data_IF_986248902269
#
_entry.id   IF_986248902269
#
_cell.length_a   1.000
_cell.length_b   1.000
_cell.length_c   1.000
_cell.angle_alpha   90.00
_cell.angle_beta   90.00
_cell.angle_gamma   90.00
#
_symmetry.space_group_name_H-M   'P 1'
#
loop_
_entity.id
_entity.type
_entity.pdbx_description
1 polymer ?
#
# COMPACT_ATOMS: atom_id res chain seq x y z
N UNK A 1 -5.26 24.89 25.85
CA UNK A 1 -5.68 24.74 24.40
C UNK A 1 -4.96 24.95 23.46
N UNK A 2 -3.58 24.26 23.14
CA UNK A 2 -2.75 24.74 22.23
C UNK A 2 -3.50 24.73 21.02
N UNK A 3 -3.20 25.93 20.34
CA UNK A 3 -3.66 25.88 19.12
C UNK A 3 -2.85 25.49 18.23
N UNK A 4 -2.74 24.11 17.27
CA UNK A 4 -2.54 23.86 16.43
C UNK A 4 -1.73 24.41 15.01
N UNK A 5 -0.96 25.16 14.92
CA UNK A 5 -0.23 25.92 13.93
C UNK A 5 0.52 25.34 12.97
N UNK A 6 -0.09 25.12 11.33
CA UNK A 6 1.25 24.50 10.79
C UNK A 6 1.63 25.23 9.76
N UNK A 7 3.01 25.14 9.15
CA UNK A 7 3.99 25.84 8.64
C UNK A 7 3.35 25.43 6.66
N UNK A 8 3.25 26.13 5.99
CA UNK A 8 3.12 26.25 5.10
C UNK A 8 3.79 26.89 4.07
N UNK A 9 4.88 26.60 3.17
CA UNK A 9 5.28 27.42 1.76
C UNK A 9 3.89 27.70 0.55
N UNK A 10 4.06 29.51 0.59
CA UNK A 10 3.63 29.89 -0.58
C UNK A 10 4.05 29.63 -1.67
N UNK A 11 2.67 28.57 -3.23
CA UNK A 11 3.91 28.62 -4.25
C UNK A 11 3.69 29.36 -5.09
N UNK A 12 3.50 30.91 -4.83
CA UNK A 12 4.37 31.68 -6.13
C UNK A 12 5.20 32.72 -4.76
N UNK A 13 5.20 32.77 -4.04
CA UNK A 13 6.54 33.57 -3.05
C UNK A 13 7.21 33.16 -2.74
N UNK A 14 7.19 31.67 -2.42
CA UNK A 14 8.31 30.92 -1.41
C UNK A 14 8.01 31.12 0.39
N UNK A 15 7.44 32.05 0.33
CA UNK A 15 7.29 32.59 2.26
C UNK A 15 6.27 31.53 2.56
N UNK A 16 6.93 31.30 3.79
CA UNK A 16 6.55 30.22 4.94
C UNK A 16 5.64 31.08 5.36
N UNK A 17 4.19 30.60 5.75
CA UNK A 17 3.02 31.19 6.54
C UNK A 17 2.74 30.18 7.94
N UNK A 18 2.46 30.69 8.93
CA UNK A 18 1.90 29.65 10.00
C UNK A 18 0.31 29.96 9.82
N UNK A 19 -0.08 28.92 9.45
CA UNK A 19 -2.05 28.87 9.24
C UNK A 19 -2.37 27.86 10.32
N UNK A 20 -3.85 28.59 11.14
CA UNK A 20 -4.42 27.59 11.99
C UNK A 20 -4.70 26.54 11.12
N UNK A 21 -4.78 25.58 11.57
CA UNK A 21 -5.20 24.28 11.36
C UNK A 21 -7.02 24.12 10.91
N UNK A 22 -7.83 24.90 11.73
CA UNK A 22 -8.74 25.08 11.51
C UNK A 22 -9.18 26.32 10.20
N UNK A 23 -8.32 26.67 9.91
CA UNK A 23 -8.41 27.96 8.38
C UNK A 23 -7.68 27.19 7.07
N UNK A 24 -6.79 26.30 7.63
CA UNK A 24 -6.00 26.42 6.55
C UNK A 24 -6.56 26.34 4.71
N UNK A 25 -7.93 26.14 4.76
CA UNK A 25 -8.72 25.95 3.38
C UNK A 25 -8.73 27.25 2.65
N UNK A 26 -8.78 28.07 3.87
CA UNK A 26 -9.07 29.77 3.14
C UNK A 26 -7.86 30.03 3.14
N UNK A 27 -7.07 30.32 3.81
CA UNK A 27 -5.44 30.65 4.16
C UNK A 27 -5.26 31.55 2.79
N UNK A 28 -4.78 32.76 3.26
CA UNK A 28 -3.82 33.48 2.23
C UNK A 28 -2.64 33.50 3.07
N UNK A 29 -1.53 33.62 2.04
CA UNK A 29 -0.20 34.08 2.37
C UNK A 29 0.16 35.55 2.74
N UNK A 30 0.43 35.78 3.80
CA UNK A 30 0.57 37.07 4.19
C UNK A 30 1.52 38.25 3.25
N UNK A 31 2.40 37.56 2.45
CA UNK A 31 3.52 38.48 1.70
C UNK A 31 3.22 38.74 0.72
N UNK A 32 2.10 38.15 -0.19
CA UNK A 32 1.72 38.10 -1.73
C UNK A 32 0.24 38.11 -2.01
N UNK A 33 -0.65 37.98 -0.54
CA UNK A 33 -2.20 38.24 -0.76
C UNK A 33 -2.64 36.89 -1.35
N UNK A 34 -1.93 35.51 -1.97
CA UNK A 34 -2.22 34.78 -2.76
C UNK A 34 -3.01 33.09 -1.82
N UNK A 35 -4.22 33.03 -2.14
CA UNK A 35 -4.27 31.71 -1.42
C UNK A 35 -3.24 30.96 -1.50
N UNK A 36 -3.28 29.99 -0.22
CA UNK A 36 -2.22 29.23 -0.09
C UNK A 36 -1.89 27.57 -0.48
N UNK A 37 -3.52 27.52 -0.76
CA UNK A 37 -4.12 26.12 -1.18
C UNK A 37 -4.67 26.20 -2.40
N UNK A 38 -4.02 25.98 -4.18
CA UNK A 38 -4.40 26.08 -5.33
C UNK A 38 -4.87 24.83 -6.20
N UNK A 39 -4.20 23.67 -5.79
CA UNK A 39 -3.72 22.60 -6.55
C UNK A 39 -3.63 21.54 -5.71
N UNK A 40 -4.33 20.08 -6.27
CA UNK A 40 -4.08 19.61 -5.79
C UNK A 40 -2.54 18.97 -5.07
N UNK A 41 -2.19 19.46 -5.92
CA UNK A 41 -0.64 19.05 -5.50
C UNK A 41 -0.13 19.99 -4.13
N UNK A 42 -0.72 20.77 -4.01
CA UNK A 42 -0.11 21.66 -2.76
C UNK A 42 -0.48 20.92 -1.46
N UNK A 43 -1.87 20.69 -1.98
CA UNK A 43 -2.90 19.46 -0.66
C UNK A 43 -2.13 18.62 0.23
N UNK A 44 -1.15 18.11 -0.63
CA UNK A 44 -0.54 16.93 -0.62
C UNK A 44 0.72 17.25 -0.22
N UNK A 45 1.21 18.11 -0.31
CA UNK A 45 2.46 18.90 -0.78
C UNK A 45 3.79 18.51 -1.30
N UNK A 46 3.02 17.92 -2.53
CA UNK A 46 4.42 17.90 -3.49
C UNK A 46 4.37 18.42 -4.46
N UNK A 47 5.49 19.11 -5.15
CA UNK A 47 6.08 19.23 -6.65
C UNK A 47 5.24 19.07 -7.39
N UNK A 48 4.57 19.63 -8.61
CA UNK A 48 3.78 19.24 -9.67
C UNK A 48 4.24 18.29 -10.36
N UNK A 49 5.29 17.93 -10.34
CA UNK A 49 6.08 17.20 -11.36
C UNK A 49 6.55 15.66 -10.59
N UNK A 50 5.73 15.50 -9.44
CA UNK A 50 6.58 14.33 -8.49
C UNK A 50 5.74 13.31 -8.93
N UNK A 51 6.27 12.01 -8.99
CA UNK A 51 6.55 11.00 -9.06
C UNK A 51 4.90 9.83 -8.63
N UNK A 52 4.41 9.15 -9.53
CA UNK A 52 3.20 8.15 -8.64
C UNK A 52 3.68 7.46 -7.31
N UNK A 53 4.90 7.42 -6.95
CA UNK A 53 5.31 6.39 -5.50
C UNK A 53 5.36 7.90 -4.53
N UNK A 54 5.97 9.29 -4.89
CA UNK A 54 6.14 10.38 -4.33
C UNK A 54 4.63 10.86 -3.74
N UNK A 55 3.69 10.91 -5.11
CA UNK A 55 1.87 11.51 -4.46
C UNK A 55 1.62 10.49 -3.65
N UNK A 56 1.58 9.19 -3.67
CA UNK A 56 1.33 7.68 -2.90
C UNK A 56 1.53 7.74 -1.46
N UNK A 57 3.09 7.83 -1.53
CA UNK A 57 3.69 8.59 0.13
C UNK A 57 3.44 9.37 0.67
N UNK A 58 3.35 10.81 0.12
CA UNK A 58 2.70 11.68 0.40
C UNK A 58 1.06 11.93 0.96
N UNK A 59 0.13 11.83 0.27
CA UNK A 59 -1.25 11.15 0.88
C UNK A 59 -1.13 10.23 1.74
N UNK A 60 -0.42 9.33 2.00
CA UNK A 60 -0.30 8.34 3.55
C UNK A 60 -0.23 9.46 4.24
N UNK A 61 0.84 10.26 4.75
CA UNK A 61 1.56 10.72 5.52
C UNK A 61 0.59 11.67 5.83
N UNK A 62 -0.18 12.33 4.65
CA UNK A 62 -1.15 13.99 5.31
C UNK A 62 -2.60 13.38 5.74
N UNK A 63 -3.01 11.94 5.04
CA UNK A 63 -4.17 11.24 5.72
C UNK A 63 -4.26 10.73 6.64
N UNK A 64 -2.69 10.30 7.01
CA UNK A 64 -2.10 9.78 8.72
C UNK A 64 -2.58 11.38 9.97
N UNK A 65 -2.02 12.29 9.53
CA UNK A 65 -1.73 13.35 9.96
C UNK A 65 -3.24 13.77 10.23
N UNK A 66 -4.35 13.46 9.29
CA UNK A 66 -5.89 14.67 9.45
C UNK A 66 -6.09 14.14 9.43
N UNK A 67 -6.62 12.53 10.08
CA UNK A 67 -7.19 11.61 10.09
C UNK A 67 -8.32 11.55 11.56
N UNK A 68 -10.09 11.42 11.31
CA UNK A 68 -10.65 12.12 12.10
C UNK A 68 -10.63 11.24 13.92
N UNK A 69 -9.87 10.13 13.85
CA UNK A 69 -9.79 9.64 15.37
C UNK A 69 -8.62 10.19 15.81
N UNK A 70 -7.98 11.10 14.83
CA UNK A 70 -6.96 11.75 15.96
C UNK A 70 -7.20 13.06 16.46
N UNK A 71 -7.98 13.61 16.14
CA UNK A 71 -9.00 15.18 16.41
C UNK A 71 -10.22 14.82 17.23
N UNK A 72 -9.72 14.89 18.49
CA UNK A 72 -11.16 14.75 19.81
C UNK A 72 -11.60 16.12 19.44
N UNK A 73 -11.24 17.10 19.79
CA UNK A 73 -12.23 18.23 20.04
C UNK A 73 -12.86 18.45 18.28
N UNK A 74 -14.23 19.45 19.36
CA UNK A 74 -15.01 19.45 17.85
C UNK A 74 -14.49 20.22 16.31
N UNK A 75 -13.90 21.82 17.28
CA UNK A 75 -13.08 21.95 16.07
C UNK A 75 -12.23 21.41 15.40
N UNK A 76 -11.20 21.18 16.07
CA UNK A 76 -10.24 20.57 14.96
C UNK A 76 -10.41 19.17 14.50
N UNK A 77 -11.58 18.69 15.04
CA UNK A 77 -12.20 17.11 14.26
C UNK A 77 -12.73 17.98 12.32
N UNK A 78 -13.79 18.60 12.78
CA UNK A 78 -14.69 19.47 11.83
C UNK A 78 -13.45 19.56 10.44
N UNK A 79 -12.33 20.57 10.97
CA UNK A 79 -11.12 21.10 10.28
C UNK A 79 -10.64 19.60 9.00
N UNK A 80 -10.37 18.69 10.65
CA UNK A 80 -9.46 17.70 10.03
C UNK A 80 -10.53 16.53 9.39
N UNK A 81 -11.58 16.85 9.21
CA UNK A 81 -12.47 15.78 8.55
C UNK A 81 -12.63 16.64 6.88
N UNK A 82 -12.71 17.86 6.81
CA UNK A 82 -12.29 18.57 5.87
C UNK A 82 -11.34 18.74 4.91
N UNK A 83 -9.92 18.64 5.42
CA UNK A 83 -8.75 18.11 5.23
C UNK A 83 -8.78 17.02 5.11
N UNK A 84 -9.29 15.97 5.29
CA UNK A 84 -9.27 14.71 4.57
C UNK A 84 -10.01 14.36 3.55
N UNK A 85 -10.88 15.12 3.57
CA UNK A 85 -11.66 15.18 2.49
C UNK A 85 -11.27 15.28 1.38
N UNK A 86 -10.42 16.75 1.33
CA UNK A 86 -9.88 16.96 0.44
C UNK A 86 -8.96 16.23 -0.62
N UNK A 87 -7.60 16.34 0.90
CA UNK A 87 -6.48 14.71 0.35
C UNK A 87 -7.31 14.08 -0.15
N UNK A 88 -7.93 13.52 -0.45
CA UNK A 88 -8.66 12.09 -0.37
C UNK A 88 -8.90 12.27 -2.14
N UNK A 89 -9.63 13.81 -2.51
CA UNK A 89 -10.00 14.39 -3.33
C UNK A 89 -9.20 14.67 -4.52
N UNK A 90 -8.13 15.78 -4.04
CA UNK A 90 -6.50 15.39 -4.55
C UNK A 90 -5.93 14.10 -4.99
N UNK A 91 -5.66 13.35 -4.12
CA UNK A 91 -5.17 12.17 -4.59
C UNK A 91 -6.16 11.05 -6.04
N UNK A 92 -7.64 11.22 -5.69
CA UNK A 92 -8.29 10.32 -6.47
C UNK A 92 -8.33 11.43 -7.95
N UNK A 93 -7.90 12.80 -8.33
CA UNK A 93 -7.86 13.34 -9.49
C UNK A 93 -6.47 13.47 -10.06
N UNK A 94 -5.43 13.55 -9.32
CA UNK A 94 -4.34 13.04 -9.42
C UNK A 94 -3.78 11.85 -10.11
N UNK A 95 -4.31 10.72 -9.00
CA UNK A 95 -3.85 9.45 -8.92
C UNK A 95 -4.33 8.50 -10.45
N UNK A 96 -5.43 9.27 -10.79
CA UNK A 96 -6.41 9.12 -12.41
C UNK A 96 -5.35 10.40 -13.18
N UNK A 97 -5.40 10.88 -12.83
CA UNK A 97 -4.31 11.78 -14.17
C UNK A 97 -3.32 10.90 -14.61
N UNK A 98 -2.58 10.64 -13.50
CA UNK A 98 -1.08 9.67 -14.27
C UNK A 98 -1.38 9.06 -14.76
N UNK A 99 -2.53 7.79 -13.91
CA UNK A 99 -3.04 6.45 -15.30
C UNK A 99 -3.27 6.99 -16.54
N UNK A 100 -3.95 8.19 -16.56
CA UNK A 100 -4.22 8.65 -18.04
C UNK A 100 -3.05 8.84 -18.93
N UNK A 101 -2.17 9.33 -18.31
CA UNK A 101 -1.11 9.71 -19.03
C UNK A 101 -0.58 8.39 -19.18
N UNK A 102 -0.66 7.42 -18.22
CA UNK A 102 0.25 6.28 -18.53
C UNK A 102 -0.61 5.00 -19.48
N UNK A 103 -2.18 5.30 -19.74
CA UNK A 103 -2.70 4.42 -20.43
C UNK A 103 -4.24 5.34 -20.69
N UNK A 104 -3.77 6.11 -22.62
CA UNK A 104 -4.58 6.79 -23.10
C UNK A 104 -5.96 6.02 -24.05
N UNK A 105 -7.05 5.43 -22.90
CA UNK A 105 -7.91 4.99 -23.49
C UNK A 105 -9.18 4.37 -22.86
N UNK A 106 -9.95 5.16 -22.38
CA UNK A 106 -11.40 5.27 -21.83
C UNK A 106 -11.60 5.66 -20.47
N UNK A 107 -12.22 7.01 -20.89
CA UNK A 107 -13.03 7.52 -19.95
C UNK A 107 -15.13 7.23 -19.68
N UNK A 108 -15.37 6.20 -18.62
CA UNK A 108 -16.59 6.71 -18.54
C UNK A 108 -17.00 7.67 -17.27
N UNK A 109 -17.77 8.76 -17.27
CA UNK A 109 -18.25 9.72 -16.53
C UNK A 109 -19.19 9.56 -15.95
N UNK A 110 -19.18 9.43 -14.69
CA UNK A 110 -20.52 8.77 -13.90
C UNK A 110 -20.90 10.34 -12.75
N UNK A 111 -22.09 10.45 -12.98
CA UNK A 111 -22.45 11.93 -12.48
C UNK A 111 -23.06 11.77 -11.03
N UNK A 112 -22.78 12.64 -10.85
CA UNK A 112 -22.88 12.65 -8.72
C UNK A 112 -23.90 13.31 -8.58
N UNK A 113 -25.00 12.72 -7.82
CA UNK A 113 -26.20 13.30 -6.54
C UNK A 113 -25.97 13.29 -5.42
N UNK A 114 -26.77 14.24 -4.62
CA UNK A 114 -26.92 15.29 -3.04
C UNK A 114 -26.39 14.04 -1.75
N UNK A 115 -26.84 12.49 -1.84
CA UNK A 115 -27.19 11.79 -1.49
C UNK A 115 -25.53 11.30 -0.98
N UNK A 116 -24.51 12.28 -1.61
CA UNK A 116 -23.16 11.26 -1.74
C UNK A 116 -22.21 11.65 -0.75
N UNK A 117 -22.63 12.62 0.44
CA UNK A 117 -21.52 12.85 1.62
C UNK A 117 -21.15 11.97 2.29
N UNK A 118 -21.95 10.84 2.79
CA UNK A 118 -21.48 9.94 3.67
C UNK A 118 -20.97 9.30 3.05
N UNK A 119 -21.39 8.27 1.84
CA UNK A 119 -20.49 7.66 0.68
C UNK A 119 -18.97 8.00 0.52
N UNK A 120 -18.97 9.46 -0.03
CA UNK A 120 -17.87 9.57 -0.01
C UNK A 120 -16.88 9.54 1.31
N UNK A 121 -17.05 9.99 2.30
CA UNK A 121 -16.21 9.45 3.82
C UNK A 121 -15.83 8.32 4.01
N UNK A 122 -16.77 7.55 3.50
CA UNK A 122 -16.36 6.06 3.77
C UNK A 122 -15.54 5.46 2.68
N UNK A 123 -16.01 5.65 1.44
CA UNK A 123 -14.99 5.49 0.25
C UNK A 123 -13.33 6.23 0.68
N UNK A 124 -13.38 7.33 1.00
CA UNK A 124 -12.11 7.91 1.30
C UNK A 124 -11.52 6.81 2.78
N UNK A 125 -11.87 6.79 3.34
CA UNK A 125 -11.30 5.88 4.54
C UNK A 125 -11.36 4.67 4.00
N UNK A 126 -11.98 3.41 2.94
CA UNK A 126 -11.45 2.51 2.59
C UNK A 126 -10.02 2.51 1.53
N UNK A 127 -10.07 4.06 1.42
CA UNK A 127 -9.15 3.88 -0.18
C UNK A 127 -7.35 4.22 0.78
N UNK A 128 -7.80 4.93 2.25
CA UNK A 128 -6.92 5.29 2.64
C UNK A 128 -6.28 3.93 3.43
N UNK A 129 -7.41 3.29 3.98
CA UNK A 129 -6.87 2.10 4.85
C UNK A 129 -6.08 0.56 3.30
N UNK A 130 -6.70 0.60 2.22
CA UNK A 130 -6.18 0.11 1.38
C UNK A 130 -4.88 0.03 0.54
N UNK A 131 -4.22 1.50 0.86
CA UNK A 131 -2.97 2.56 0.81
C UNK A 131 -2.08 1.81 1.79
N UNK A 132 -2.71 1.71 2.68
CA UNK A 132 -2.07 1.30 4.23
C UNK A 132 -1.35 -0.46 4.23
N UNK A 133 -2.57 -0.90 3.92
CA UNK A 133 -2.55 -2.15 3.55
C UNK A 133 -1.51 -2.70 2.38
N UNK A 134 -1.56 -2.18 1.54
CA UNK A 134 -0.52 -1.80 0.22
C UNK A 134 0.56 -2.05 0.62
N UNK A 135 0.88 -0.76 1.04
CA UNK A 135 2.35 -0.58 1.60
C UNK A 135 2.70 -1.46 3.45
N UNK A 136 2.17 -2.25 3.71
CA UNK A 136 2.13 -3.19 5.07
C UNK A 136 2.70 -4.20 4.39
N UNK A 137 1.84 -4.84 2.93
CA UNK A 137 2.02 -6.13 1.87
C UNK A 137 3.91 -5.84 1.14
N UNK A 138 4.26 -4.41 0.52
CA UNK A 138 5.56 -4.28 0.28
C UNK A 138 6.16 -4.70 1.21
N UNK A 139 6.36 -3.93 2.58
CA UNK A 139 7.08 -4.06 3.42
C UNK A 139 7.44 -5.68 3.96
N UNK A 140 6.13 -6.22 4.00
CA UNK A 140 6.18 -7.93 4.40
C UNK A 140 6.94 -8.47 3.16
N UNK A 141 6.69 -7.92 1.67
CA UNK A 141 7.82 -8.80 0.81
C UNK A 141 8.98 -8.55 0.60
N UNK A 142 9.18 -7.42 1.73
CA UNK A 142 10.81 -7.34 1.65
C UNK A 142 11.50 -8.06 2.81
N UNK A 143 10.55 -8.68 3.05
CA UNK A 143 11.03 -9.76 4.17
C UNK A 143 11.69 -9.29 5.54
N UNK A 144 10.68 -8.51 6.26
CA UNK A 144 10.71 -7.72 7.24
C UNK A 144 10.42 -8.43 8.23
N UNK A 145 10.47 -8.42 9.44
CA UNK A 145 10.04 -9.20 10.24
C UNK A 145 9.12 -8.43 10.97
N UNK A 146 8.13 -8.94 11.88
CA UNK A 146 6.40 -7.75 12.38
C UNK A 146 6.40 -6.93 12.80
N UNK A 147 7.87 -7.31 13.65
CA UNK A 147 8.45 -6.13 14.50
C UNK A 147 8.99 -4.70 13.67
N UNK A 148 9.97 -5.21 12.82
CA UNK A 148 10.02 -4.05 11.78
C UNK A 148 9.49 -3.21 10.94
N UNK A 149 8.13 -4.12 10.55
CA UNK A 149 6.89 -4.06 9.56
C UNK A 149 6.37 -2.88 10.60
N UNK A 150 6.15 -3.28 12.01
CA UNK A 150 5.22 -2.63 12.37
C UNK A 150 6.05 -1.02 12.90
N UNK A 151 7.27 -1.03 13.38
CA UNK A 151 8.38 0.14 13.32
C UNK A 151 8.43 1.01 12.34
N UNK A 152 8.45 0.92 11.08
CA UNK A 152 8.38 1.14 10.00
C UNK A 152 7.06 2.04 9.38
N UNK A 153 5.34 1.33 10.15
CA UNK A 153 4.72 2.17 9.95
C UNK A 153 4.77 2.99 10.99
N UNK A 154 4.61 2.79 12.49
CA UNK A 154 4.89 3.54 13.19
C UNK A 154 5.86 4.91 12.97
N UNK A 155 6.52 4.88 12.67
CA UNK A 155 7.47 6.02 11.56
C UNK A 155 6.86 6.88 10.52
N UNK A 156 6.19 6.53 9.71
CA UNK A 156 5.31 7.11 8.93
C UNK A 156 4.10 7.41 9.43
N UNK A 157 3.62 7.24 11.08
CA UNK A 157 2.98 8.59 11.24
C UNK A 157 1.54 7.07 11.71
N UNK A 158 1.83 5.84 11.83
CA UNK A 158 0.23 5.03 11.40
C UNK A 158 0.42 4.94 13.13
N UNK A 159 -0.72 4.49 13.65
CA UNK A 159 -1.86 4.53 15.12
C UNK A 159 -0.24 3.21 15.52
N UNK A 160 -0.30 3.58 16.61
CA UNK A 160 0.88 1.66 17.02
C UNK A 160 0.10 0.26 17.19
N UNK A 161 -1.51 0.63 17.75
CA UNK A 161 -2.10 -0.90 18.07
C UNK A 161 -2.64 -0.75 16.08
N UNK A 162 -2.79 0.29 15.55
CA UNK A 162 -3.38 -0.10 14.26
C UNK A 162 -1.99 -0.94 13.48
N UNK A 163 -0.63 -0.83 13.76
CA UNK A 163 0.36 -0.51 12.93
C UNK A 163 0.60 -1.77 13.19
N UNK A 164 0.64 -2.43 14.85
CA UNK A 164 0.77 -3.78 14.98
C UNK A 164 -0.20 -5.00 14.35
N UNK A 165 -1.52 -4.64 14.46
CA UNK A 165 -2.64 -5.61 13.82
C UNK A 165 -2.22 -5.87 12.14
N UNK A 166 -1.90 -4.58 11.88
CA UNK A 166 -1.46 -4.55 9.70
C UNK A 166 -0.39 -5.34 9.68
N UNK A 167 0.53 -5.14 10.38
CA UNK A 167 1.84 -6.17 10.70
C UNK A 167 2.10 -7.25 10.77
N UNK A 168 0.69 -7.96 11.44
CA UNK A 168 0.70 -9.18 11.60
C UNK A 168 0.03 -9.81 10.93
N UNK A 169 -1.13 -9.41 10.21
CA UNK A 169 -2.26 -9.62 8.98
C UNK A 169 -1.30 -9.66 7.86
N UNK A 170 -0.42 -8.68 7.66
CA UNK A 170 0.23 -8.79 6.44
C UNK A 170 1.53 -9.99 5.97
N UNK A 171 1.85 -10.54 7.32
CA UNK A 171 2.88 -11.26 7.32
C UNK A 171 1.82 -12.43 7.18
N UNK A 172 0.86 -12.47 7.83
CA UNK A 172 -0.01 -13.81 7.89
C UNK A 172 -0.43 -14.29 6.76
N UNK A 173 -0.92 -13.14 6.19
CA UNK A 173 -1.45 -13.13 4.35
C UNK A 173 -0.39 -13.51 3.59
N UNK A 174 0.95 -12.96 3.64
CA UNK A 174 2.14 -13.24 2.64
C UNK A 174 2.13 -15.00 2.89
N UNK A 175 1.90 -15.72 3.81
CA UNK A 175 2.69 -16.63 4.80
C UNK A 175 1.81 -17.75 3.77
N UNK A 176 0.61 -17.51 4.20
CA UNK A 176 -0.99 -17.54 3.46
C UNK A 176 -0.95 -17.93 1.55
N UNK A 177 -0.31 -17.19 0.83
CA UNK A 177 -0.47 -16.77 -0.18
C UNK A 177 0.89 -17.77 -0.39
N UNK A 178 2.43 -17.69 -0.26
CA UNK A 178 3.13 -19.11 -0.39
C UNK A 178 2.84 -20.01 0.19
N UNK A 179 1.80 -20.40 0.67
CA UNK A 179 1.23 -22.09 1.17
C UNK A 179 0.54 -22.34 0.10
N UNK A 180 -0.29 -21.41 -0.51
CA UNK A 180 -1.44 -21.26 -1.71
C UNK A 180 -1.05 -21.46 -3.09
N UNK A 181 0.76 -20.96 -2.94
CA UNK A 181 1.79 -21.38 -4.15
C UNK A 181 2.64 -22.26 -4.07
N UNK A 182 2.65 -22.89 -3.29
CA UNK A 182 3.27 -24.24 -3.10
C UNK A 182 2.91 -25.80 -2.67
N UNK A 183 1.55 -25.37 -3.19
CA UNK A 183 0.89 -26.46 -3.72
C UNK A 183 0.62 -27.08 -5.23
N UNK A 184 1.56 -26.32 -6.13
CA UNK A 184 1.72 -25.92 -7.51
C UNK A 184 3.30 -27.33 -7.55
N UNK A 185 4.33 -27.10 -6.79
CA UNK A 185 5.52 -27.61 -6.97
C UNK A 185 5.40 -29.13 -5.95
N UNK A 186 4.67 -28.66 -5.18
CA UNK A 186 4.07 -30.09 -4.31
C UNK A 186 2.94 -31.31 -5.27
N UNK A 187 2.39 -30.51 -6.18
CA UNK A 187 1.84 -31.63 -7.17
C UNK A 187 2.46 -32.18 -7.77
N UNK A 188 3.70 -30.98 -8.50
CA UNK A 188 4.89 -31.26 -9.67
C UNK A 188 5.24 -32.75 -9.00
N UNK A 189 5.85 -32.76 -7.49
CA UNK A 189 6.74 -33.41 -6.86
C UNK A 189 6.02 -34.52 -6.72
N UNK A 190 4.46 -35.06 -6.39
CA UNK A 190 4.24 -36.45 -6.23
C UNK A 190 3.94 -37.06 -8.03
N UNK A 191 3.55 -36.05 -8.66
CA UNK A 191 3.47 -36.33 -9.83
C UNK A 191 4.38 -37.29 -10.66
N UNK A 192 5.76 -36.44 -10.69
CA UNK A 192 6.68 -36.73 -10.98
C UNK A 192 7.68 -38.04 -10.19
N UNK A 193 7.56 -38.21 -8.79
CA UNK A 193 7.61 -39.41 -8.04
C UNK A 193 6.53 -40.48 -8.45
N UNK A 194 5.28 -39.94 -8.56
CA UNK A 194 4.78 -41.49 -8.79
C UNK A 194 5.42 -42.38 -10.73
N UNK A 195 5.59 -40.96 -11.44
CA UNK A 195 5.47 -41.59 -12.52
C UNK A 195 7.03 -42.50 -13.04
N UNK A 196 8.06 -41.92 -11.81
CA UNK A 196 9.56 -42.37 -11.68
C UNK A 196 9.38 -43.48 -11.24
N UNK A 197 8.48 -43.90 -10.23
CA UNK A 197 7.79 -45.36 -9.82
C UNK A 197 7.86 -46.24 -10.90
N UNK A 198 6.73 -45.92 -11.94
CA UNK A 198 5.64 -46.45 -12.32
C UNK A 198 7.05 -47.22 -13.52
N UNK A 199 7.85 -46.32 -13.69
CA UNK A 199 8.55 -46.59 -14.62
C UNK A 199 9.64 -48.02 -13.82
N UNK A 200 10.53 -47.75 -13.15
CA UNK A 200 11.14 -48.91 -12.57
C UNK A 200 10.45 -49.98 -12.06
N UNK A 201 9.27 -50.21 -12.27
CA UNK A 201 8.34 -51.59 -11.76
C UNK A 201 7.80 -52.05 -13.17
N UNK A 202 7.52 -51.30 -14.25
CA UNK A 202 7.39 -51.93 -15.48
C UNK A 202 7.89 -51.70 -16.51
N UNK A 203 8.71 -50.83 -16.71
CA UNK A 203 9.62 -50.73 -18.29
C UNK A 203 11.00 -51.10 -18.05
N UNK A 204 11.72 -51.60 -17.03
CA UNK A 204 12.60 -52.92 -17.13
C UNK A 204 13.90 -51.97 -17.23
N UNK A 205 15.05 -52.74 -16.66
CA UNK A 205 16.23 -52.07 -16.65
C UNK A 205 17.15 -50.85 -17.43
N UNK A 206 16.83 -50.66 -18.96
CA UNK A 206 17.31 -49.86 -19.15
C UNK A 206 17.10 -48.28 -19.48
N UNK A 207 15.61 -48.29 -18.90
CA UNK A 207 15.29 -46.96 -18.32
C UNK A 207 14.94 -46.47 -17.20
N UNK A 208 16.08 -47.54 -16.22
CA UNK A 208 16.09 -46.67 -14.81
C UNK A 208 17.07 -45.67 -14.88
N UNK A 209 17.79 -45.10 -15.83
CA UNK A 209 18.64 -43.90 -15.37
C UNK A 209 17.31 -42.74 -15.52
N UNK A 210 16.29 -42.46 -16.52
CA UNK A 210 15.37 -41.92 -16.62
C UNK A 210 14.59 -42.02 -15.37
N UNK A 211 14.22 -42.63 -14.49
CA UNK A 211 13.47 -42.78 -13.53
C UNK A 211 14.42 -41.62 -12.22
N UNK A 212 15.56 -42.19 -12.07
CA UNK A 212 16.69 -41.54 -11.11
C UNK A 212 16.57 -40.49 -11.37
N UNK A 213 16.67 -39.52 -12.91
CA UNK A 213 16.75 -38.51 -13.09
C UNK A 213 15.06 -37.48 -12.65
N UNK A 214 13.86 -38.38 -12.72
CA UNK A 214 12.78 -37.87 -12.58
C UNK A 214 12.53 -37.74 -11.17
N UNK A 215 13.19 -38.64 -10.18
CA UNK A 215 13.28 -38.83 -8.80
C UNK A 215 14.00 -37.68 -8.75
N UNK A 216 15.05 -37.15 -8.93
CA UNK A 216 16.00 -35.77 -8.32
C UNK A 216 15.23 -35.16 -9.22
N UNK A 217 14.51 -34.56 -10.31
CA UNK A 217 13.28 -33.62 -10.45
C UNK A 217 12.54 -33.12 -9.51
N UNK A 218 11.50 -34.60 -8.60
CA UNK A 218 10.36 -34.34 -8.04
C UNK A 218 10.65 -34.52 -6.43
N UNK A 219 12.23 -34.66 -6.32
CA UNK A 219 13.21 -34.20 -5.03
C UNK A 219 13.32 -32.59 -4.97
N UNK A 220 13.70 -32.33 -5.81
CA UNK A 220 13.94 -30.37 -5.82
C UNK A 220 12.76 -29.61 -5.95
N UNK A 221 11.60 -30.19 -6.75
CA UNK A 221 10.26 -29.44 -6.54
C UNK A 221 9.85 -29.65 -5.25
N UNK A 222 9.54 -31.05 -4.53
CA UNK A 222 9.44 -31.47 -2.71
C UNK A 222 10.21 -30.41 -2.22
N UNK A 223 11.60 -30.17 -2.09
CA UNK A 223 12.51 -29.23 -1.22
C UNK A 223 12.22 -27.58 -1.27
N UNK A 224 11.81 -27.45 -3.07
CA UNK A 224 11.46 -26.30 -3.05
C UNK A 224 9.73 -25.90 -2.87
N UNK A 225 8.66 -26.63 -2.48
CA UNK A 225 7.28 -26.16 -1.51
C UNK A 225 7.66 -27.04 -0.29
N UNK A 226 8.77 -27.53 -0.11
CA UNK A 226 8.89 -27.44 1.99
C UNK A 226 9.68 -26.11 2.20
N UNK A 227 10.54 -25.27 1.29
CA UNK A 227 10.80 -24.30 1.96
C UNK A 227 9.59 -23.43 1.67
N UNK A 228 9.09 -23.03 0.51
CA UNK A 228 7.90 -21.81 0.18
C UNK A 228 6.91 -22.30 1.97
N UNK A 229 6.61 -23.45 1.96
CA UNK A 229 5.81 -23.31 3.21
C UNK A 229 6.29 -22.90 4.43
N UNK A 230 7.67 -23.77 5.10
CA UNK A 230 8.50 -23.22 5.90
C UNK A 230 8.80 -21.78 6.18
N UNK A 231 9.44 -21.12 5.10
CA UNK A 231 9.88 -19.81 5.19
C UNK A 231 9.04 -18.69 4.66
N UNK A 232 7.97 -19.29 4.35
CA UNK A 232 6.35 -18.57 3.91
C UNK A 232 6.90 -17.66 2.91
N UNK A 233 7.90 -17.95 2.04
CA UNK A 233 7.94 -16.95 0.93
C UNK A 233 8.34 -17.35 -0.87
N UNK A 234 8.42 -16.87 -1.44
CA UNK A 234 8.60 -18.29 -2.99
C UNK A 234 9.89 -17.80 -3.78
N UNK A 235 10.84 -17.28 -3.19
CA UNK A 235 12.51 -17.24 -2.85
C UNK A 235 13.10 -16.42 -2.46
N UNK A 236 14.32 -16.92 -2.28
CA UNK A 236 15.49 -16.10 -1.57
C UNK A 236 15.75 -14.91 -2.08
N UNK A 237 15.26 -13.89 -1.67
CA UNK A 237 15.83 -12.57 -2.35
C UNK A 237 17.09 -12.17 -2.41
N UNK A 238 18.15 -12.39 -2.71
CA UNK A 238 19.40 -12.08 -2.46
C UNK A 238 19.37 -10.78 -2.79
N UNK A 239 19.83 -10.02 -1.78
CA UNK A 239 19.98 -8.51 -1.83
C UNK A 239 21.28 -8.32 -2.16
#
# INVERSE_FOLDING_TARGET
MNELMEERRCPSCQTTNRVKVDQVMDAVCASCGQKLIRHHYDLLQVPTNADPHEMKQAYRKQAMKWHPDKHSDPVQFSAANAYFRAINEAYAVLSKEARRNESASEVKEGRTDSASMDLSQQAARRQFMDEMYTLALELALDSLNTKQIALRLKEQGCDPKVADIVAQASVSYRKRQARKKARKPLALAVFWFLFGSFILYKVGPPFHVVAWLLFMYASYHGLRAMFMIIAGRESVRLK
#
